data_IF_683232300309
#
_entry.id   IF_683232300309
#
_cell.length_a   1.000
_cell.length_b   1.000
_cell.length_c   1.000
_cell.angle_alpha   90.00
_cell.angle_beta   90.00
_cell.angle_gamma   90.00
#
_symmetry.space_group_name_H-M   'P 1'
#
loop_
_entity.id
_entity.type
_entity.pdbx_description
1 polymer ?
#
# COMPACT_ATOMS: atom_id res chain seq x y z
N UNK A 1 -0.11 -49.88 -6.12
CA UNK A 1 -0.05 -51.32 -6.03
C UNK A 1 0.82 -51.65 -4.94
N UNK A 2 2.07 -50.86 -4.02
CA UNK A 2 2.97 -51.27 -2.99
C UNK A 2 2.30 -51.08 -1.81
N UNK A 3 0.83 -50.57 -2.05
CA UNK A 3 0.36 -50.08 -0.20
C UNK A 3 -0.42 -51.40 -0.18
N UNK A 4 -0.90 -52.18 -0.73
CA UNK A 4 -1.64 -52.96 -0.45
C UNK A 4 -1.50 -54.69 0.25
N UNK A 5 0.39 -54.57 0.08
CA UNK A 5 1.21 -55.58 0.27
C UNK A 5 1.11 -56.02 1.91
N UNK A 6 1.19 -54.65 2.46
CA UNK A 6 1.85 -54.12 3.96
C UNK A 6 0.95 -54.76 4.41
N UNK A 7 -0.20 -54.53 4.63
CA UNK A 7 -1.62 -54.93 5.45
C UNK A 7 -1.59 -56.59 5.62
N UNK A 8 -1.25 -57.12 4.66
CA UNK A 8 -1.62 -58.94 5.25
C UNK A 8 -0.61 -59.40 5.59
N UNK A 9 0.52 -59.35 6.03
CA UNK A 9 1.78 -59.66 7.16
C UNK A 9 1.28 -59.51 8.48
N UNK A 10 0.70 -58.14 8.85
CA UNK A 10 0.56 -58.28 10.30
C UNK A 10 -0.40 -58.99 11.09
N UNK A 11 -1.71 -59.78 9.76
CA UNK A 11 -2.93 -60.45 10.31
C UNK A 11 -2.69 -62.39 10.57
N UNK A 12 -1.40 -62.61 10.64
CA UNK A 12 -1.15 -63.80 11.50
C UNK A 12 -0.16 -64.53 12.26
N UNK A 13 -0.55 -64.24 13.23
CA UNK A 13 0.13 -64.84 14.70
C UNK A 13 -1.09 -64.33 15.56
N UNK A 14 -2.21 -64.41 15.73
CA UNK A 14 -2.56 -64.19 16.79
C UNK A 14 -3.21 -65.84 17.88
N UNK A 15 -1.84 -65.72 18.24
CA UNK A 15 -1.45 -67.34 19.08
C UNK A 15 -2.88 -67.43 20.29
N UNK A 16 -3.81 -67.90 20.37
CA UNK A 16 -4.78 -68.04 21.43
C UNK A 16 -4.15 -68.77 22.66
N UNK A 17 -3.76 -68.10 23.15
CA UNK A 17 -3.58 -68.14 24.85
C UNK A 17 -4.60 -68.00 25.46
N UNK A 18 -4.89 -69.41 26.21
CA UNK A 18 -5.51 -70.10 27.30
C UNK A 18 -6.29 -68.91 27.68
N UNK A 19 -7.35 -67.82 27.85
CA UNK A 19 -7.45 -67.16 29.04
C UNK A 19 -7.38 -67.73 30.23
N UNK A 20 -6.20 -67.62 31.01
CA UNK A 20 -6.93 -67.27 32.66
C UNK A 20 -7.58 -66.83 32.99
N UNK A 21 -8.53 -67.50 33.60
CA UNK A 21 -9.24 -66.26 34.36
C UNK A 21 -9.04 -65.00 35.31
N UNK A 22 -8.70 -64.16 34.71
CA UNK A 22 -8.14 -62.86 36.19
C UNK A 22 -9.66 -62.55 36.57
N UNK A 23 -8.87 -62.80 38.18
CA UNK A 23 -10.17 -62.40 39.07
C UNK A 23 -10.52 -60.85 39.07
N UNK A 24 -11.68 -60.92 38.85
CA UNK A 24 -11.65 -59.29 38.51
C UNK A 24 -11.96 -58.91 40.04
N UNK A 25 -10.79 -58.10 40.34
CA UNK A 25 -10.68 -57.53 41.56
C UNK A 25 -11.50 -56.06 41.55
N UNK A 26 -12.52 -55.66 42.04
CA UNK A 26 -13.43 -54.76 41.85
C UNK A 26 -12.43 -53.47 42.66
N UNK A 27 -12.45 -51.82 41.99
CA UNK A 27 -11.61 -50.92 42.26
C UNK A 27 -12.39 -50.40 43.44
N UNK A 28 -11.64 -49.86 44.41
CA UNK A 28 -11.79 -49.11 46.05
C UNK A 28 -12.12 -47.75 45.28
N UNK A 29 -13.24 -47.52 46.05
CA UNK A 29 -13.63 -46.04 46.01
C UNK A 29 -12.25 -44.49 45.98
N UNK A 30 -11.22 -44.97 46.86
CA UNK A 30 -9.98 -44.30 46.89
C UNK A 30 -9.45 -44.32 45.58
N UNK A 31 -9.27 -45.43 45.12
CA UNK A 31 -8.45 -45.41 43.66
C UNK A 31 -9.39 -45.00 42.92
N UNK A 32 -10.65 -44.84 42.16
CA UNK A 32 -11.63 -44.09 41.91
C UNK A 32 -11.44 -42.40 42.17
N UNK A 33 -11.37 -42.01 43.47
CA UNK A 33 -11.46 -40.71 43.60
C UNK A 33 -10.31 -40.19 43.08
N UNK A 34 -9.02 -41.13 43.32
CA UNK A 34 -7.48 -40.60 42.69
C UNK A 34 -7.56 -40.25 41.20
N UNK A 35 -8.13 -41.13 40.78
CA UNK A 35 -8.26 -41.63 39.14
C UNK A 35 -8.62 -40.79 38.54
N UNK A 36 -10.11 -40.03 39.54
CA UNK A 36 -10.73 -38.84 38.79
C UNK A 36 -9.93 -37.31 39.02
N UNK A 37 -9.26 -37.54 40.32
CA UNK A 37 -8.53 -36.52 40.43
C UNK A 37 -7.26 -36.21 39.30
N UNK A 38 -6.62 -37.18 38.61
CA UNK A 38 -5.56 -37.29 37.95
C UNK A 38 -6.12 -36.60 36.53
N UNK A 39 -7.40 -37.04 36.05
CA UNK A 39 -7.81 -37.51 34.83
C UNK A 39 -8.63 -35.59 34.55
N UNK A 40 -8.78 -35.19 35.41
CA UNK A 40 -9.06 -33.97 35.80
C UNK A 40 -7.95 -32.45 35.58
N UNK A 41 -6.74 -32.88 36.15
CA UNK A 41 -4.98 -32.24 35.86
C UNK A 41 -5.04 -33.12 34.53
N UNK A 42 -5.16 -33.78 33.67
CA UNK A 42 -4.82 -34.42 32.11
C UNK A 42 -5.63 -33.63 31.26
N UNK A 43 -6.84 -33.37 31.47
CA UNK A 43 -7.88 -32.78 30.54
C UNK A 43 -7.53 -31.14 30.89
N UNK A 44 -7.57 -30.34 32.27
CA UNK A 44 -7.31 -29.22 32.75
C UNK A 44 -5.95 -28.96 31.52
N UNK A 45 -4.84 -29.27 31.60
CA UNK A 45 -3.84 -29.51 31.05
C UNK A 45 -3.63 -29.36 29.43
N UNK A 46 -4.50 -30.46 28.73
CA UNK A 46 -4.58 -30.55 27.34
C UNK A 46 -5.53 -29.39 26.81
N UNK A 47 -6.49 -29.00 27.66
CA UNK A 47 -7.27 -27.88 27.36
C UNK A 47 -6.87 -26.61 27.08
N UNK A 48 -5.22 -26.23 28.19
CA UNK A 48 -4.61 -25.17 28.18
C UNK A 48 -3.48 -25.02 26.66
N UNK A 49 -3.52 -26.53 26.50
CA UNK A 49 -2.33 -26.24 25.11
C UNK A 49 -3.31 -26.15 23.63
N UNK A 50 -4.72 -27.00 24.35
CA UNK A 50 -5.46 -26.25 23.08
C UNK A 50 -5.72 -25.04 22.81
N UNK A 51 -6.16 -24.23 23.82
CA UNK A 51 -6.75 -22.98 24.05
C UNK A 51 -5.39 -21.86 23.49
N UNK A 52 -4.56 -22.25 23.78
CA UNK A 52 -3.12 -21.38 23.40
C UNK A 52 -2.56 -21.67 22.22
N UNK A 53 -2.83 -23.14 21.54
CA UNK A 53 -2.71 -23.39 20.75
C UNK A 53 -3.72 -22.59 19.05
N UNK A 54 -4.92 -22.33 19.90
CA UNK A 54 -5.77 -21.67 18.77
C UNK A 54 -5.81 -20.54 18.68
N UNK A 55 -5.53 -19.91 19.72
CA UNK A 55 -4.84 -18.54 19.81
C UNK A 55 -3.78 -18.00 18.79
N UNK A 56 -2.96 -18.97 19.14
CA UNK A 56 -1.48 -18.46 18.10
C UNK A 56 -1.61 -18.62 16.94
N UNK A 57 -2.55 -19.83 16.69
CA UNK A 57 -2.98 -19.69 15.08
C UNK A 57 -3.82 -19.08 14.13
N UNK A 58 -4.62 -18.07 15.29
CA UNK A 58 -5.34 -16.85 14.62
C UNK A 58 -4.33 -15.79 14.72
N UNK A 59 -3.41 -15.64 15.48
CA UNK A 59 -2.77 -14.27 15.62
C UNK A 59 -1.65 -14.56 14.16
N UNK A 60 -1.31 -16.25 14.13
CA UNK A 60 -0.61 -16.29 12.49
C UNK A 60 -1.02 -15.56 11.42
N UNK A 61 -2.73 -15.97 11.16
CA UNK A 61 -3.35 -15.68 10.69
C UNK A 61 -3.41 -14.43 10.33
N UNK A 62 -3.84 -13.48 11.49
CA UNK A 62 -4.35 -12.24 11.30
C UNK A 62 -3.16 -11.21 11.09
N UNK A 63 -1.80 -11.91 11.28
CA UNK A 63 -0.74 -11.25 10.78
C UNK A 63 -0.51 -11.25 9.71
N UNK A 64 -0.58 -12.79 8.83
CA UNK A 64 -0.47 -13.07 7.27
C UNK A 64 -1.39 -12.13 6.47
N UNK A 65 -2.75 -11.70 7.43
CA UNK A 65 -3.76 -10.85 6.47
C UNK A 65 -2.64 -9.72 6.22
N UNK A 66 -2.77 -8.88 7.86
CA UNK A 66 -2.18 -7.60 7.85
C UNK A 66 -1.03 -7.39 6.61
N UNK A 67 0.04 -8.29 6.67
CA UNK A 67 0.92 -8.23 5.48
C UNK A 67 1.11 -8.31 4.60
N UNK A 68 -0.07 -9.01 3.82
CA UNK A 68 -0.66 -8.98 2.43
C UNK A 68 -1.49 -8.25 2.25
N UNK A 69 -2.24 -7.75 2.45
CA UNK A 69 -3.15 -6.03 2.61
C UNK A 69 -2.34 -4.75 2.76
N UNK A 70 -1.32 -4.71 3.61
CA UNK A 70 -0.18 -3.48 3.64
C UNK A 70 0.87 -3.80 2.20
N UNK A 71 0.70 -5.23 2.25
CA UNK A 71 2.02 -5.02 0.84
C UNK A 71 1.20 -4.99 -0.62
N UNK A 72 -0.15 -4.80 -0.59
CA UNK A 72 -0.80 -5.02 -1.54
C UNK A 72 -1.04 -3.56 -2.08
N UNK A 73 -1.48 -2.94 -1.03
CA UNK A 73 -1.37 -1.45 -1.17
C UNK A 73 -0.84 -0.82 -1.22
N UNK A 74 0.71 -0.79 -0.59
CA UNK A 74 1.72 -0.37 -1.28
C UNK A 74 2.11 -0.54 -2.52
N UNK A 75 1.95 -1.69 -2.90
CA UNK A 75 2.28 -2.38 -4.53
C UNK A 75 1.38 -1.00 -5.14
N UNK A 76 0.26 -1.90 -4.94
CA UNK A 76 -0.74 -0.42 -5.79
C UNK A 76 -0.22 0.88 -5.96
N UNK A 77 -0.42 1.46 -4.59
CA UNK A 77 0.23 3.11 -4.99
C UNK A 77 2.09 3.36 -5.63
N UNK A 78 2.49 2.61 -5.27
CA UNK A 78 4.16 2.07 -5.74
C UNK A 78 4.06 2.81 -7.53
N UNK A 79 3.09 1.15 -8.29
CA UNK A 79 3.23 1.00 -9.50
C UNK A 79 2.56 2.51 -9.86
N UNK A 80 1.75 2.52 -9.30
CA UNK A 80 0.78 3.55 -9.79
C UNK A 80 1.33 5.32 -9.87
N UNK A 81 1.79 5.83 -8.49
CA UNK A 81 2.84 6.99 -8.47
C UNK A 81 3.96 6.87 -9.72
N UNK A 82 4.38 5.94 -10.19
CA UNK A 82 5.12 5.79 -10.79
C UNK A 82 5.46 6.24 -12.36
N UNK A 83 3.97 6.17 -12.85
CA UNK A 83 3.13 6.79 -13.91
C UNK A 83 2.91 8.28 -14.07
N UNK A 84 2.99 8.57 -12.44
CA UNK A 84 2.46 10.02 -12.89
C UNK A 84 3.45 11.36 -14.19
N UNK A 85 2.73 12.20 -14.31
CA UNK A 85 3.54 13.00 -15.08
C UNK A 85 3.39 12.37 -16.96
N UNK A 86 2.64 11.11 -17.08
CA UNK A 86 3.20 10.49 -18.15
C UNK A 86 2.09 11.40 -19.02
N UNK A 87 3.08 11.55 -20.46
CA UNK A 87 2.33 12.33 -21.81
C UNK A 87 1.86 11.64 -22.69
N UNK A 88 1.45 10.77 -23.86
CA UNK A 88 1.58 10.38 -24.92
C UNK A 88 1.54 11.53 -25.97
N UNK A 89 1.11 12.79 -26.10
CA UNK A 89 1.36 14.08 -26.83
C UNK A 89 2.74 14.59 -26.61
N UNK A 90 3.59 14.29 -25.96
CA UNK A 90 5.17 14.21 -26.02
C UNK A 90 5.77 14.47 -27.48
N UNK A 91 5.92 13.13 -28.05
CA UNK A 91 6.24 13.54 -29.23
C UNK A 91 5.55 14.90 -30.40
N UNK A 92 4.67 14.87 -30.37
CA UNK A 92 4.18 16.51 -30.79
C UNK A 92 4.61 17.78 -30.23
N UNK A 93 4.66 17.55 -29.27
CA UNK A 93 5.02 18.96 -28.63
C UNK A 93 6.12 18.84 -26.94
N UNK A 94 7.11 18.97 -27.63
CA UNK A 94 8.23 18.64 -26.80
C UNK A 94 9.08 20.13 -25.92
N UNK A 95 7.74 20.83 -26.36
CA UNK A 95 8.41 22.89 -25.48
C UNK A 95 8.16 22.31 -23.96
N UNK A 96 9.21 22.88 -23.53
CA UNK A 96 9.50 22.77 -22.00
C UNK A 96 8.27 23.63 -21.53
N UNK A 97 8.11 23.49 -20.27
CA UNK A 97 7.11 23.89 -19.57
C UNK A 97 7.70 25.84 -19.10
N UNK A 98 7.33 27.07 -19.72
CA UNK A 98 8.10 28.20 -19.46
C UNK A 98 7.57 28.50 -18.11
N UNK A 99 6.20 28.46 -17.45
CA UNK A 99 6.16 28.43 -15.93
C UNK A 99 4.95 27.06 -15.49
N UNK A 100 5.95 26.78 -14.49
CA UNK A 100 5.53 25.57 -13.86
C UNK A 100 4.16 25.61 -13.14
N UNK A 101 3.46 27.01 -13.33
CA UNK A 101 2.70 27.16 -11.94
C UNK A 101 1.10 27.22 -13.15
N UNK A 102 1.67 27.41 -14.21
CA UNK A 102 0.52 28.16 -15.69
C UNK A 102 0.41 26.90 -16.66
N UNK A 103 0.77 26.26 -16.55
CA UNK A 103 0.95 25.10 -17.82
C UNK A 103 0.59 25.43 -18.93
N UNK A 104 1.10 26.76 -19.56
CA UNK A 104 0.80 27.79 -20.52
C UNK A 104 1.55 26.89 -21.93
N UNK A 105 1.99 26.02 -22.05
CA UNK A 105 3.16 25.28 -22.73
C UNK A 105 3.79 24.10 -22.32
N UNK A 106 3.68 22.79 -22.94
CA UNK A 106 4.39 21.71 -22.66
C UNK A 106 3.56 20.54 -21.90
N UNK A 107 4.03 19.76 -20.84
CA UNK A 107 3.20 18.43 -20.60
C UNK A 107 2.28 18.78 -19.28
N UNK A 108 0.72 18.73 -19.60
CA UNK A 108 -0.30 19.11 -18.73
C UNK A 108 -0.27 18.41 -17.53
N UNK A 109 -0.03 17.13 -17.75
CA UNK A 109 0.41 16.39 -16.42
C UNK A 109 1.29 16.45 -14.99
N UNK A 110 2.22 16.99 -15.65
CA UNK A 110 3.08 17.74 -14.81
C UNK A 110 3.20 19.51 -14.15
N UNK A 111 1.92 19.49 -14.38
CA UNK A 111 2.19 21.34 -14.11
C UNK A 111 0.96 21.77 -12.94
N UNK A 112 0.63 22.39 -12.44
CA UNK A 112 -0.48 23.35 -11.62
C UNK A 112 -1.42 22.18 -11.28
N UNK A 113 -2.72 22.00 -11.36
CA UNK A 113 -3.52 20.78 -10.94
C UNK A 113 -2.92 19.57 -11.63
N UNK A 114 -1.97 19.16 -12.67
CA UNK A 114 -1.71 18.21 -12.90
C UNK A 114 -0.81 17.54 -12.66
N UNK A 115 0.16 18.56 -11.66
CA UNK A 115 0.97 17.97 -10.97
C UNK A 115 0.72 17.25 -9.92
N UNK A 116 1.86 16.22 -9.33
CA UNK A 116 1.91 15.64 -7.66
C UNK A 116 1.34 16.60 -6.96
N UNK A 117 0.74 16.72 -6.20
CA UNK A 117 0.40 17.26 -5.24
C UNK A 117 0.16 16.60 -3.69
N UNK A 118 0.90 16.38 -2.15
CA UNK A 118 0.68 15.89 -1.27
C UNK A 118 0.21 16.75 -0.68
N UNK A 119 -1.17 16.54 0.04
CA UNK A 119 -2.05 17.45 0.74
C UNK A 119 -3.00 16.19 1.90
N UNK A 120 -4.04 16.52 2.60
CA UNK A 120 -4.80 15.93 3.48
C UNK A 120 -5.95 15.75 3.32
N UNK A 121 -6.54 15.17 3.48
CA UNK A 121 -8.37 15.17 3.66
C UNK A 121 -8.59 15.99 4.99
N UNK A 122 -9.41 16.58 5.34
CA UNK A 122 -9.96 17.84 6.45
C UNK A 122 -10.28 16.94 7.77
N UNK A 123 -9.38 16.78 8.74
CA UNK A 123 -9.78 16.00 9.89
C UNK A 123 -8.73 14.90 10.10
N UNK A 124 -7.66 14.61 8.63
CA UNK A 124 -6.56 13.70 8.56
C UNK A 124 -5.38 14.03 8.79
N UNK A 125 -4.54 13.61 8.95
CA UNK A 125 -2.86 13.75 9.53
C UNK A 125 -2.32 14.47 7.96
N UNK A 126 -1.31 15.56 7.95
CA UNK A 126 -0.70 15.93 7.10
C UNK A 126 -0.16 15.46 6.17
N UNK A 127 -0.04 15.81 4.65
CA UNK A 127 0.60 14.65 3.89
C UNK A 127 0.28 13.11 3.93
N UNK A 128 -1.40 13.01 4.33
CA UNK A 128 -1.97 11.54 4.58
C UNK A 128 -2.94 11.66 2.83
N UNK A 129 -3.06 12.65 2.08
CA UNK A 129 -3.06 12.29 0.83
C UNK A 129 -1.75 12.46 -0.72
N UNK A 130 -2.64 11.82 -1.21
CA UNK A 130 -1.22 12.34 -3.05
C UNK A 130 -2.23 12.53 -4.35
N UNK A 131 -2.25 13.10 -5.08
CA UNK A 131 -2.99 13.72 -6.10
C UNK A 131 -1.99 13.63 -7.05
N UNK A 132 -1.90 12.66 -8.23
CA UNK A 132 -1.63 12.97 -9.63
C UNK A 132 -2.23 13.06 -10.65
N UNK A 133 -1.52 12.62 -12.14
CA UNK A 133 -2.16 12.82 -13.41
C UNK A 133 -1.31 12.15 -14.14
N UNK A 134 -1.93 11.06 -15.34
CA UNK A 134 -1.07 11.07 -16.30
C UNK A 134 -2.32 10.39 -17.28
N UNK A 135 -1.48 10.71 -18.48
CA UNK A 135 -2.36 10.40 -19.75
C UNK A 135 -2.79 8.90 -20.51
N UNK A 136 -3.59 8.59 -19.87
CA UNK A 136 -4.16 7.33 -19.73
C UNK A 136 -4.71 6.85 -20.97
N UNK A 137 -5.16 7.39 -21.71
CA UNK A 137 -5.51 7.55 -23.23
C UNK A 137 -4.73 7.90 -24.25
N UNK A 138 -4.16 8.56 -24.08
CA UNK A 138 -2.59 8.93 -25.16
C UNK A 138 -3.35 9.98 -25.62
N UNK A 139 -4.32 10.82 -25.33
CA UNK A 139 -5.15 12.22 -26.14
C UNK A 139 -4.19 13.43 -26.19
N UNK A 140 -3.19 13.53 -25.15
CA UNK A 140 -1.85 14.60 -24.81
C UNK A 140 -2.79 15.44 -23.98
N UNK A 141 -3.99 15.91 -23.88
CA UNK A 141 -4.91 16.41 -23.25
C UNK A 141 -5.29 16.04 -21.45
N UNK A 142 -5.02 16.57 -20.72
CA UNK A 142 -5.20 16.82 -19.22
C UNK A 142 -7.14 16.55 -19.36
N UNK A 143 -7.83 15.77 -19.26
CA UNK A 143 -9.22 15.70 -19.26
C UNK A 143 -9.85 15.24 -17.84
N UNK A 144 -10.79 15.71 -17.44
CA UNK A 144 -11.73 15.48 -16.30
C UNK A 144 -12.80 14.37 -16.89
N UNK A 145 -13.32 13.43 -16.32
CA UNK A 145 -14.27 12.72 -16.44
C UNK A 145 -15.00 13.38 -17.26
N UNK A 146 -15.26 12.99 -18.84
CA UNK A 146 -16.20 13.90 -19.50
C UNK A 146 -17.72 12.15 -19.52
N UNK A 147 -18.63 12.65 -19.13
CA UNK A 147 -19.94 11.99 -18.57
C UNK A 147 -20.44 11.74 -20.70
N UNK A 148 -19.94 11.97 -21.67
CA UNK A 148 -20.60 12.36 -22.34
C UNK A 148 -20.08 11.48 -23.51
N UNK A 149 -18.88 11.22 -23.21
CA UNK A 149 -18.28 10.14 -24.04
C UNK A 149 -18.13 8.39 -23.40
N UNK A 150 -18.38 7.79 -24.36
CA UNK A 150 -18.61 6.18 -24.02
C UNK A 150 -17.16 5.58 -23.45
N UNK A 151 -16.18 6.43 -23.54
CA UNK A 151 -14.70 6.06 -22.59
C UNK A 151 -14.46 6.97 -21.72
N UNK A 152 -15.44 6.47 -20.43
CA UNK A 152 -15.19 7.47 -19.12
C UNK A 152 -13.61 7.45 -18.93
N UNK A 153 -12.46 7.70 -19.34
CA UNK A 153 -11.66 7.99 -18.30
C UNK A 153 -11.01 9.25 -17.93
N UNK A 154 -11.05 9.17 -16.46
CA UNK A 154 -10.78 10.21 -15.90
C UNK A 154 -9.35 9.79 -15.95
N UNK A 155 -8.36 11.22 -15.94
CA UNK A 155 -6.98 11.08 -15.40
C UNK A 155 -6.18 11.56 -14.88
N UNK A 156 -7.35 12.00 -13.41
CA UNK A 156 -6.74 12.74 -12.41
C UNK A 156 -6.80 10.95 -11.08
N UNK A 157 -5.75 10.45 -10.47
CA UNK A 157 -5.69 9.68 -9.75
C UNK A 157 -5.05 9.90 -8.38
N UNK A 158 -5.27 9.58 -7.59
CA UNK A 158 -4.75 9.82 -6.11
C UNK A 158 -5.35 8.60 -5.12
N UNK A 159 -4.03 8.58 -3.63
CA UNK A 159 -4.23 8.06 -2.71
C UNK A 159 -4.97 8.63 -1.35
N UNK A 160 -5.38 8.27 -0.56
CA UNK A 160 -5.61 9.18 0.66
C UNK A 160 -5.79 8.31 1.53
N UNK A 161 -5.47 8.93 2.84
CA UNK A 161 -6.51 8.00 4.17
C UNK A 161 -7.87 8.65 4.33
N UNK A 162 -8.76 7.85 5.11
CA UNK A 162 -10.02 7.88 5.03
C UNK A 162 -10.97 7.33 6.31
N UNK A 163 -10.38 7.63 7.48
CA UNK A 163 -10.78 6.98 8.89
C UNK A 163 -9.66 6.11 8.99
N UNK A 164 -9.98 4.77 8.86
CA UNK A 164 -9.59 3.83 9.81
C UNK A 164 -9.01 2.89 8.22
N UNK A 165 -9.43 3.77 6.81
CA UNK A 165 -9.23 2.84 5.31
C UNK A 165 -8.17 3.51 4.81
N UNK A 166 -7.87 3.36 3.09
CA UNK A 166 -7.40 4.19 2.43
C UNK A 166 -8.28 3.94 1.21
N UNK A 167 -8.36 4.98 0.53
CA UNK A 167 -9.29 5.65 -0.34
C UNK A 167 -8.32 5.10 -1.94
N UNK A 168 -8.96 5.32 -2.89
CA UNK A 168 -8.23 5.50 -4.28
C UNK A 168 -9.17 6.15 -5.34
N UNK A 169 -8.48 6.95 -5.68
CA UNK A 169 -9.37 8.17 -6.63
C UNK A 169 -9.34 7.86 -8.06
N UNK A 170 -10.30 7.30 -8.96
CA UNK A 170 -10.44 6.35 -10.35
C UNK A 170 -11.01 8.10 -10.96
N UNK A 171 -11.67 8.76 -10.49
CA UNK A 171 -12.55 9.58 -11.52
C UNK A 171 -12.61 10.96 -10.92
N UNK A 172 -12.59 12.15 -11.60
CA UNK A 172 -12.91 13.17 -11.26
C UNK A 172 -13.68 13.89 -12.23
N UNK A 173 -15.69 14.39 -11.82
CA UNK A 173 -16.12 15.11 -12.66
C UNK A 173 -15.82 16.29 -13.37
N UNK A 174 -14.86 16.88 -12.59
CA UNK A 174 -14.44 18.70 -12.80
C UNK A 174 -13.29 18.80 -12.41
N UNK A 175 -12.48 19.73 -12.72
CA UNK A 175 -11.36 20.47 -12.30
C UNK A 175 -11.30 21.04 -11.14
N UNK A 176 -12.82 21.15 -10.43
CA UNK A 176 -13.20 22.21 -9.58
C UNK A 176 -12.56 21.59 -7.92
N UNK A 177 -12.71 19.81 -8.79
CA UNK A 177 -13.00 18.97 -7.38
C UNK A 177 -11.91 18.17 -7.40
N UNK A 178 -10.58 18.86 -8.00
CA UNK A 178 -9.08 18.35 -7.51
C UNK A 178 -8.46 18.33 -6.28
N UNK A 179 -9.03 17.77 -5.16
CA UNK A 179 -8.66 17.70 -4.07
C UNK A 179 -8.91 16.25 -3.37
N UNK A 180 -8.29 16.75 -1.89
CA UNK A 180 -8.51 15.03 -1.14
C UNK A 180 -9.79 15.22 -0.43
N UNK A 181 -10.37 16.17 -0.73
CA UNK A 181 -11.87 16.12 0.62
C UNK A 181 -12.85 15.68 -0.55
N UNK A 182 -12.88 16.70 -1.96
CA UNK A 182 -13.97 16.08 -2.70
C UNK A 182 -14.37 14.83 -3.03
N UNK A 183 -15.77 14.52 -2.63
CA UNK A 183 -16.45 13.19 -3.42
C UNK A 183 -17.43 13.91 -4.87
N UNK A 184 -17.39 12.87 -5.66
CA UNK A 184 -17.46 11.61 -5.81
C UNK A 184 -15.61 11.07 -6.56
N UNK A 185 -15.68 9.70 -6.38
CA UNK A 185 -14.23 9.29 -7.54
C UNK A 185 -13.36 8.61 -6.30
N UNK A 186 -13.75 8.49 -5.17
CA UNK A 186 -12.86 7.66 -3.99
C UNK A 186 -13.71 6.66 -3.65
N UNK A 187 -12.97 5.47 -3.80
CA UNK A 187 -13.18 4.37 -3.36
C UNK A 187 -12.29 3.58 -2.58
N UNK A 188 -12.74 2.96 -1.27
CA UNK A 188 -12.15 2.80 -0.32
C UNK A 188 -11.36 0.79 -1.21
N UNK A 189 -10.16 0.87 -0.92
CA UNK A 189 -9.93 -0.09 -0.92
C UNK A 189 -9.23 -1.27 -0.24
N UNK A 190 -9.51 -0.80 1.11
CA UNK A 190 -9.07 -1.55 1.92
C UNK A 190 -10.05 -1.89 3.17
N UNK A 191 -10.37 -3.23 3.47
CA UNK A 191 -10.76 -4.11 4.25
C UNK A 191 -10.82 -3.54 5.60
N UNK A 192 -12.16 -2.45 6.14
CA UNK A 192 -11.92 -2.14 7.60
C UNK A 192 -12.69 -2.72 8.59
N UNK A 193 -12.97 -4.02 8.08
CA UNK A 193 -13.55 -5.05 9.37
C UNK A 193 -12.46 -5.81 9.61
N UNK A 194 -11.21 -5.79 9.16
CA UNK A 194 -10.24 -6.69 10.07
C UNK A 194 -8.89 -6.05 9.78
N UNK A 195 -8.37 -5.20 9.38
CA UNK A 195 -7.28 -4.20 9.31
C UNK A 195 -7.81 -2.82 9.24
N UNK A 196 -7.57 -1.76 10.09
CA UNK A 196 -7.16 -0.75 10.01
C UNK A 196 -5.90 -0.07 9.67
N UNK A 197 -5.94 0.77 8.87
CA UNK A 197 -5.07 1.87 8.82
C UNK A 197 -5.05 2.75 9.98
N UNK A 198 -3.48 2.79 10.52
CA UNK A 198 -3.20 4.13 11.16
C UNK A 198 -2.41 5.07 10.60
N UNK A 199 -1.82 5.14 9.63
CA UNK A 199 -0.88 5.97 9.02
C UNK A 199 -0.95 5.48 8.04
N UNK A 200 -1.18 6.56 6.84
CA UNK A 200 -0.69 7.01 5.56
C UNK A 200 0.06 8.40 5.45
N UNK A 201 1.44 8.15 4.90
CA UNK A 201 1.92 10.06 4.92
C UNK A 201 2.85 9.64 3.67
N UNK A 202 2.90 10.67 2.94
CA UNK A 202 3.60 10.66 1.58
C UNK A 202 4.40 11.82 1.93
N UNK A 203 5.68 12.05 1.56
CA UNK A 203 6.75 13.22 1.25
C UNK A 203 7.52 13.20 0.23
N UNK A 204 7.85 13.93 -0.32
CA UNK A 204 8.66 14.15 -1.60
C UNK A 204 10.06 14.20 -0.88
N UNK A 205 10.73 13.42 -1.61
CA UNK A 205 12.44 13.27 -0.74
C UNK A 205 13.47 13.40 -2.54
N UNK A 206 14.63 13.46 -2.19
CA UNK A 206 15.77 13.60 -3.41
C UNK A 206 15.14 14.62 -4.51
N UNK A 207 14.16 15.99 -4.29
CA UNK A 207 14.34 16.77 -5.46
C UNK A 207 15.52 16.96 -5.44
N UNK A 208 15.65 16.18 -7.32
CA UNK A 208 17.37 17.15 -8.16
C UNK A 208 16.65 17.90 -9.23
N UNK A 209 17.32 18.71 -9.44
CA UNK A 209 16.95 19.89 -10.58
C UNK A 209 18.77 19.72 -11.29
N UNK A 210 18.15 18.98 -12.77
CA UNK A 210 19.28 18.89 -13.47
C UNK A 210 19.54 19.87 -14.73
N UNK A 211 20.34 20.80 -14.63
CA UNK A 211 20.57 21.59 -15.89
C UNK A 211 20.96 21.21 -16.79
N UNK A 212 20.89 21.47 -18.17
CA UNK A 212 21.80 21.05 -19.58
C UNK A 212 23.44 20.86 -19.20
N UNK A 213 24.04 21.46 -18.41
CA UNK A 213 25.31 20.26 -17.71
C UNK A 213 25.33 19.61 -16.94
N UNK A 214 24.03 18.79 -16.69
CA UNK A 214 23.48 17.89 -15.98
C UNK A 214 24.72 17.73 -14.52
N UNK A 215 24.32 19.54 -13.82
CA UNK A 215 24.94 19.38 -12.74
C UNK A 215 24.00 19.21 -11.87
N UNK A 216 23.97 18.47 -10.67
CA UNK A 216 22.87 18.43 -9.66
C UNK A 216 23.01 19.59 -8.95
N UNK A 217 21.66 20.28 -9.25
CA UNK A 217 21.42 21.11 -7.66
C UNK A 217 20.58 20.55 -6.78
N UNK A 218 20.75 20.72 -5.44
CA UNK A 218 19.96 19.97 -4.34
C UNK A 218 19.28 19.99 -4.15
N UNK A 219 18.38 21.07 -4.54
CA UNK A 219 17.13 21.06 -4.30
C UNK A 219 15.58 21.01 -5.86
N UNK A 220 14.40 21.11 -5.53
CA UNK A 220 13.72 20.99 -6.62
C UNK A 220 13.94 22.30 -7.64
N UNK A 221 13.47 22.35 -8.86
CA UNK A 221 13.34 23.24 -9.55
C UNK A 221 13.12 24.30 -9.16
N UNK A 222 11.87 24.29 -8.58
CA UNK A 222 10.98 25.43 -8.05
C UNK A 222 11.90 26.36 -6.95
N UNK A 223 12.72 25.50 -6.15
CA UNK A 223 13.41 26.39 -4.90
C UNK A 223 14.66 27.03 -5.93
N UNK A 224 15.25 26.39 -7.08
CA UNK A 224 16.09 26.71 -7.92
C UNK A 224 15.84 28.24 -8.38
N UNK A 225 14.42 27.88 -8.94
CA UNK A 225 14.25 29.46 -9.56
C UNK A 225 13.66 30.53 -8.16
N UNK A 226 13.52 30.51 -7.58
CA UNK A 226 13.08 31.28 -6.20
C UNK A 226 14.41 31.73 -5.41
N UNK A 227 15.74 31.41 -6.01
CA UNK A 227 16.59 31.59 -5.48
C UNK A 227 17.58 33.04 -5.51
N UNK A 228 18.17 33.86 -5.11
CA UNK A 228 18.19 35.34 -5.66
C UNK A 228 19.75 35.06 -6.80
N UNK A 229 19.70 36.16 -7.54
CA UNK A 229 20.08 35.72 -8.63
C UNK A 229 21.81 35.68 -7.99
N UNK A 230 22.76 35.02 -9.16
CA UNK A 230 23.76 34.79 -8.34
C UNK A 230 24.12 33.68 -7.21
N UNK A 231 23.23 33.12 -6.97
CA UNK A 231 23.50 32.02 -5.83
C UNK A 231 23.61 30.57 -6.55
N UNK A 232 24.69 30.16 -6.22
CA UNK A 232 25.26 28.64 -6.11
C UNK A 232 24.76 28.04 -6.48
N UNK A 233 23.94 27.16 -7.50
CA UNK A 233 23.12 26.11 -8.27
C UNK A 233 21.59 26.52 -8.56
N UNK A 234 21.69 28.00 -8.67
CA UNK A 234 20.68 28.14 -9.72
C UNK A 234 20.74 28.40 -11.45
N UNK A 235 19.66 27.79 -11.62
CA UNK A 235 18.56 27.68 -13.16
C UNK A 235 19.01 29.18 -13.59
N UNK A 236 19.91 29.93 -14.90
CA UNK A 236 19.55 30.78 -15.40
C UNK A 236 18.54 31.15 -16.25
N UNK A 237 18.42 32.44 -16.15
CA UNK A 237 16.88 32.49 -17.21
C UNK A 237 17.46 31.87 -18.93
N UNK A 238 16.42 31.70 -19.14
CA UNK A 238 16.52 31.02 -20.42
C UNK A 238 17.07 29.54 -20.51
N UNK A 239 17.40 29.17 -19.33
CA UNK A 239 17.56 27.73 -19.05
C UNK A 239 16.78 26.83 -19.03
N UNK A 240 17.04 25.36 -19.55
CA UNK A 240 16.05 24.52 -19.60
C UNK A 240 16.64 23.86 -18.55
N UNK A 241 15.94 22.86 -17.01
CA UNK A 241 16.26 22.09 -16.55
C UNK A 241 14.93 21.08 -15.86
N UNK A 242 15.81 19.77 -16.05
CA UNK A 242 14.99 18.76 -15.47
C UNK A 242 14.57 18.48 -13.95
N UNK A 243 13.39 18.47 -13.58
CA UNK A 243 13.29 18.04 -12.59
C UNK A 243 13.13 16.59 -12.11
N UNK A 244 14.08 16.18 -11.24
CA UNK A 244 13.73 13.85 -10.46
C UNK A 244 13.15 14.77 -9.57
N UNK A 245 11.56 13.66 -9.43
CA UNK A 245 10.99 13.64 -8.30
C UNK A 245 11.18 12.10 -7.74
N UNK A 246 10.66 12.20 -6.14
CA UNK A 246 10.88 10.90 -5.68
C UNK A 246 10.04 10.91 -4.37
N UNK A 247 9.22 10.03 -3.94
CA UNK A 247 8.24 10.23 -2.73
C UNK A 247 8.25 8.49 -2.40
N UNK A 248 8.78 9.39 -0.80
CA UNK A 248 8.61 8.47 0.28
C UNK A 248 6.78 8.46 0.32
N UNK A 249 6.88 6.54 0.60
CA UNK A 249 5.48 6.23 1.65
C UNK A 249 5.54 5.55 2.93
N UNK A 250 5.19 5.94 3.91
CA UNK A 250 5.11 5.50 4.94
C UNK A 250 3.38 4.69 5.46
N UNK A 251 3.38 3.95 5.25
CA UNK A 251 1.96 2.87 5.61
C UNK A 251 2.05 2.35 6.92
N UNK A 252 1.42 2.33 7.72
CA UNK A 252 0.91 1.70 9.27
C UNK A 252 -0.63 1.10 9.18
N UNK A 253 -0.24 0.00 9.75
CA UNK A 253 -1.94 -0.55 9.59
C UNK A 253 -1.67 -1.98 11.31
N UNK A 254 -2.55 -2.03 11.47
CA UNK A 254 -2.76 -3.05 12.96
C UNK A 254 -4.29 -3.84 12.17
N UNK A 255 -4.00 -5.19 13.32
CA UNK A 255 -5.36 -6.08 13.31
C UNK A 255 -6.64 -5.34 14.13
N UNK A 256 -7.17 -5.16 13.41
CA UNK A 256 -8.61 -4.95 14.78
C UNK A 256 -8.39 -5.90 15.82
N UNK A 257 -9.02 -5.46 17.17
CA UNK A 257 -9.40 -6.06 18.35
C UNK A 257 -7.61 -6.72 18.93
N UNK A 258 -7.09 -6.84 17.89
CA UNK A 258 -5.70 -7.08 18.51
C UNK A 258 -4.61 -5.96 18.09
N UNK A 259 -4.49 -4.87 18.74
CA UNK A 259 -3.53 -3.62 18.67
C UNK A 259 -2.50 -4.06 18.85
N UNK A 260 -1.62 -4.87 19.70
CA UNK A 260 -0.28 -5.54 19.44
C UNK A 260 0.14 -5.83 18.23
N UNK A 261 -0.12 -6.24 17.22
CA UNK A 261 -0.27 -6.72 15.88
C UNK A 261 -0.28 -5.70 14.91
N UNK A 262 0.59 -4.71 15.18
CA UNK A 262 0.96 -3.80 14.40
C UNK A 262 2.24 -3.70 13.39
N UNK A 263 1.81 -3.33 12.06
CA UNK A 263 2.81 -3.34 11.08
C UNK A 263 3.17 -1.86 10.48
N UNK A 264 3.98 -1.48 10.06
CA UNK A 264 4.84 -0.44 9.43
C UNK A 264 5.62 -0.76 8.37
N UNK A 265 5.25 -0.07 6.87
CA UNK A 265 5.76 -0.41 5.63
C UNK A 265 6.26 1.03 5.18
N UNK A 266 7.69 1.29 4.47
CA UNK A 266 8.03 2.17 3.99
C UNK A 266 8.39 2.06 2.86
N UNK A 267 8.30 3.12 1.85
CA UNK A 267 8.37 2.43 0.10
C UNK A 267 9.45 3.92 -0.36
N UNK A 268 9.61 3.86 -1.17
CA UNK A 268 10.54 4.93 -2.32
C UNK A 268 9.97 4.62 -3.66
N UNK A 269 9.44 5.79 -4.11
CA UNK A 269 9.08 5.53 -6.06
C UNK A 269 9.67 6.70 -6.31
N UNK A 270 10.78 6.02 -7.54
CA UNK A 270 11.11 7.44 -8.24
C UNK A 270 9.98 7.44 -9.48
N UNK A 271 9.19 8.95 -9.48
CA UNK A 271 8.16 9.39 -10.59
C UNK A 271 9.01 9.00 -12.53
N UNK A 272 8.52 8.15 -12.79
CA UNK A 272 9.42 7.76 -14.35
C UNK A 272 9.61 9.05 -15.02
N UNK A 273 8.26 9.70 -15.23
CA UNK A 273 8.39 10.84 -15.85
C UNK A 273 9.13 12.32 -15.83
N UNK A 274 10.18 12.47 -16.03
CA UNK A 274 10.82 14.07 -14.84
C UNK A 274 9.86 15.46 -15.54
N UNK A 275 9.71 16.02 -15.18
CA UNK A 275 9.25 17.48 -15.18
C UNK A 275 10.52 18.24 -15.99
N UNK A 276 9.92 18.60 -17.33
CA UNK A 276 11.20 19.63 -17.48
C UNK A 276 10.69 21.27 -17.57
N UNK A 277 11.20 22.09 -17.42
CA UNK A 277 10.79 23.82 -17.35
C UNK A 277 12.24 24.18 -18.17
N UNK A 278 11.81 25.35 -18.59
CA UNK A 278 12.62 26.85 -18.88
C UNK A 278 12.34 27.50 -18.23
N UNK A 279 13.39 28.40 -17.70
CA UNK A 279 13.38 29.48 -16.60
C UNK A 279 13.25 30.88 -17.31
N UNK A 280 12.05 31.21 -16.73
CA UNK A 280 11.71 32.68 -17.56
C UNK A 280 13.05 33.90 -17.52
#
# INVERSE_FOLDING_TARGET
>A
ILMAKMVWVVMMSVNWHKKKKVKQEGFTLIELMIAMMLGLIVIGGALSIYISTIKSSSDVVNSARLNYDLDSVMQLMVNDIRRAGYWGGAIVNSNAVSNPNTCDEGNPFSCGIGDIIISNKTGEAVNSCVLYTYDADDSGALTPLDVTDDVNLSEYYGFRINGDGIDVRSSVPSTANVDCDSSPGWEKIVDTGQVQISTLSFTIANYKCLNAAEEPYLNSCAAAFGAAVGAVGKVSSGETATEIRQINITLTGNVINDAPVLKTLQNSVKVRNNRIFTQP
#
